data_IF_617966726132
#
_entry.id   IF_617966726132
#
_cell.length_a   1.000
_cell.length_b   1.000
_cell.length_c   1.000
_cell.angle_alpha   90.00
_cell.angle_beta   90.00
_cell.angle_gamma   90.00
#
_symmetry.space_group_name_H-M   'P 1'
#
loop_
_entity.id
_entity.type
_entity.pdbx_description
1 polymer ?
#
# COMPACT_ATOMS: atom_id res chain seq x y z
N UNK A 1 -20.22 -6.35 -26.90
CA UNK A 1 -19.24 -5.85 -27.66
C UNK A 1 -18.22 -4.59 -26.39
N UNK A 2 -17.52 -5.35 -25.77
CA UNK A 2 -16.33 -4.81 -24.41
C UNK A 2 -16.35 -3.25 -25.48
N UNK A 3 -16.60 -2.32 -24.87
CA UNK A 3 -16.00 -1.13 -24.99
C UNK A 3 -14.29 -0.64 -25.36
N UNK A 4 -13.94 0.02 -26.18
CA UNK A 4 -12.50 -0.02 -26.14
C UNK A 4 -11.60 0.91 -25.17
N UNK A 5 -12.62 1.33 -24.16
CA UNK A 5 -12.10 1.92 -22.94
C UNK A 5 -11.47 0.86 -21.93
N UNK A 6 -12.37 -0.16 -21.61
CA UNK A 6 -12.43 -1.38 -21.40
C UNK A 6 -11.07 -2.02 -21.42
N UNK A 7 -10.70 -2.48 -22.89
CA UNK A 7 -9.92 -3.32 -23.69
C UNK A 7 -8.47 -2.52 -23.14
N UNK A 8 -8.22 -1.45 -23.52
CA UNK A 8 -7.23 -0.48 -22.83
C UNK A 8 -7.19 -0.50 -21.59
N UNK A 9 -7.69 -0.54 -20.62
CA UNK A 9 -7.93 -0.91 -19.13
C UNK A 9 -7.05 -2.03 -18.64
N UNK A 10 -7.84 -3.16 -19.77
CA UNK A 10 -7.08 -4.26 -19.39
C UNK A 10 -5.58 -5.07 -19.69
N UNK A 11 -5.83 -3.66 -21.19
CA UNK A 11 -4.18 -4.26 -21.43
C UNK A 11 -3.34 -3.61 -21.11
N UNK A 12 -3.35 -2.42 -20.07
CA UNK A 12 -2.38 -1.84 -19.34
C UNK A 12 -2.21 -2.26 -18.27
N UNK A 13 -3.18 -3.63 -17.48
CA UNK A 13 -2.92 -4.39 -16.84
C UNK A 13 -2.55 -5.93 -17.03
N UNK A 14 -2.32 -6.45 -18.49
CA UNK A 14 -1.48 -7.41 -18.61
C UNK A 14 -0.37 -6.93 -19.49
N UNK A 15 0.38 -5.73 -19.69
CA UNK A 15 1.91 -5.31 -19.82
C UNK A 15 2.26 -5.64 -19.01
N UNK A 16 1.83 -5.65 -17.70
CA UNK A 16 3.07 -6.02 -16.51
C UNK A 16 3.32 -7.52 -16.67
N UNK A 17 3.70 -7.71 -17.94
CA UNK A 17 4.39 -9.38 -17.86
C UNK A 17 5.65 -9.34 -16.62
N UNK A 18 5.61 -10.65 -16.47
CA UNK A 18 6.23 -10.87 -14.98
C UNK A 18 7.92 -11.03 -15.25
N UNK A 19 8.12 -10.24 -16.20
CA UNK A 19 9.91 -10.23 -16.85
C UNK A 19 10.28 -9.01 -16.58
N UNK A 20 11.53 -8.57 -15.66
CA UNK A 20 11.89 -6.95 -15.44
C UNK A 20 10.92 -5.99 -14.66
N UNK A 21 10.84 -6.23 -13.61
CA UNK A 21 10.87 -5.72 -12.49
C UNK A 21 11.90 -4.22 -12.67
N UNK A 22 11.95 -2.98 -13.14
CA UNK A 22 12.95 -2.31 -13.76
C UNK A 22 13.75 -2.27 -12.19
N UNK A 23 14.46 -1.64 -12.08
CA UNK A 23 15.41 -1.44 -10.88
C UNK A 23 14.41 -0.32 -9.50
N UNK A 24 14.35 0.77 -10.79
CA UNK A 24 13.20 1.86 -10.17
C UNK A 24 12.64 1.26 -9.22
N UNK A 25 11.04 -0.11 -10.14
CA UNK A 25 10.01 0.28 -9.26
C UNK A 25 10.43 -1.22 -8.36
N UNK A 26 11.44 -1.34 -8.20
CA UNK A 26 12.09 -2.41 -7.45
C UNK A 26 12.85 -1.29 -5.78
N UNK A 27 13.37 -0.12 -6.22
CA UNK A 27 13.63 0.62 -5.30
C UNK A 27 12.31 1.27 -4.87
N UNK A 28 11.35 1.54 -5.92
CA UNK A 28 10.12 2.09 -5.01
C UNK A 28 9.20 0.99 -4.20
N UNK A 29 9.12 -0.21 -4.68
CA UNK A 29 8.49 -1.59 -3.38
C UNK A 29 9.65 -1.14 -2.29
N UNK A 30 10.98 -1.06 -2.71
CA UNK A 30 11.57 -1.49 -1.20
C UNK A 30 11.58 -0.32 -0.20
N UNK A 31 11.32 0.57 -0.67
CA UNK A 31 10.77 2.31 -0.05
C UNK A 31 9.70 2.10 1.06
N UNK A 32 9.06 0.77 1.01
CA UNK A 32 7.87 0.82 2.01
C UNK A 32 8.17 -0.75 2.75
N UNK A 33 9.16 -1.39 2.61
CA UNK A 33 9.84 -2.36 3.44
C UNK A 33 9.78 -1.78 5.26
N UNK A 34 10.16 -0.68 5.25
CA UNK A 34 10.26 0.17 6.79
C UNK A 34 8.73 0.22 7.40
N UNK A 35 7.50 0.23 6.48
CA UNK A 35 6.38 0.33 7.05
C UNK A 35 5.60 -1.24 7.22
N UNK A 36 5.82 -2.15 6.10
CA UNK A 36 5.62 -3.38 6.03
C UNK A 36 5.65 -3.98 7.82
N UNK A 37 6.57 -4.00 8.69
CA UNK A 37 6.30 -4.49 9.83
C UNK A 37 5.62 -3.68 10.84
N UNK A 38 5.25 -2.36 10.66
CA UNK A 38 4.36 -1.70 11.26
C UNK A 38 2.99 -1.28 11.26
N UNK A 39 2.97 -1.91 9.62
CA UNK A 39 1.33 -2.71 9.87
C UNK A 39 1.39 -3.90 10.21
N UNK A 40 1.95 -4.49 10.12
CA UNK A 40 1.71 -5.84 10.58
C UNK A 40 1.38 -5.88 11.91
N UNK A 41 2.51 -5.13 13.00
CA UNK A 41 2.45 -5.01 14.29
C UNK A 41 1.02 -4.30 14.69
N UNK A 42 0.65 -3.49 14.11
CA UNK A 42 -0.83 -2.87 14.24
C UNK A 42 -1.76 -3.85 13.77
N UNK A 43 -1.71 -4.80 13.05
CA UNK A 43 -3.06 -5.33 12.82
C UNK A 43 -3.51 -4.92 11.85
N UNK A 44 -3.25 -4.19 10.87
CA UNK A 44 -3.74 -3.35 9.65
C UNK A 44 -3.13 -4.09 8.08
N UNK A 45 -4.42 -4.64 7.79
CA UNK A 45 -4.21 -5.61 6.85
C UNK A 45 -4.04 -4.34 5.64
N UNK A 46 -2.57 -4.83 4.77
CA UNK A 46 -2.26 -3.95 3.26
C UNK A 46 -2.11 -4.59 2.46
N UNK A 47 -2.18 -4.27 1.04
CA UNK A 47 -1.70 -4.86 -0.10
C UNK A 47 -0.76 -3.84 -0.89
N UNK A 48 0.28 -4.22 -1.83
CA UNK A 48 1.19 -3.28 -2.91
C UNK A 48 0.80 -3.79 -4.20
N UNK A 49 0.57 -2.72 -4.76
CA UNK A 49 -0.21 -2.62 -6.37
C UNK A 49 0.97 -1.92 -7.23
N UNK A 50 1.03 -2.48 -8.65
CA UNK A 50 1.83 -1.70 -9.41
C UNK A 50 1.80 -0.39 -9.73
N UNK A 51 3.25 0.19 -9.59
CA UNK A 51 4.33 -0.12 -9.38
C UNK A 51 5.07 -0.06 -7.99
N UNK A 52 4.40 0.57 -6.90
CA UNK A 52 4.37 0.63 -5.88
C UNK A 52 3.69 1.48 -5.27
N UNK A 53 2.38 1.12 -5.27
CA UNK A 53 1.08 1.29 -4.56
C UNK A 53 0.40 1.01 -3.56
N UNK A 54 0.90 1.50 -2.42
CA UNK A 54 0.55 0.92 -1.09
C UNK A 54 -1.18 1.04 -0.91
N UNK A 55 -2.14 0.16 -0.65
CA UNK A 55 -3.09 0.12 -0.12
C UNK A 55 -3.49 -0.47 1.26
N UNK A 56 -4.01 0.17 2.24
CA UNK A 56 -4.53 0.00 3.59
C UNK A 56 -5.55 0.40 3.92
N UNK A 57 -6.82 -0.82 4.39
CA UNK A 57 -8.00 -0.69 4.95
C UNK A 57 -8.26 -0.64 6.24
N UNK A 58 -8.56 0.08 6.98
CA UNK A 58 -9.34 0.54 7.89
C UNK A 58 -10.51 0.87 7.98
N UNK A 59 -11.12 0.49 9.00
CA UNK A 59 -12.59 0.73 9.36
C UNK A 59 -13.90 0.92 8.08
N UNK A 60 -13.23 -0.04 7.50
CA UNK A 60 -13.75 -0.15 5.82
C UNK A 60 -13.69 0.70 4.87
N UNK A 61 -12.87 1.49 5.02
CA UNK A 61 -11.83 2.91 4.13
C UNK A 61 -10.99 2.52 3.43
N UNK A 62 -10.63 2.31 2.43
CA UNK A 62 -9.51 2.32 1.74
C UNK A 62 -8.64 3.53 1.30
N UNK A 63 -7.79 3.28 1.74
CA UNK A 63 -6.19 4.60 1.54
C UNK A 63 -5.38 3.91 0.77
N UNK A 64 -4.87 5.15 0.38
CA UNK A 64 -3.84 4.48 -1.17
C UNK A 64 -2.53 5.58 -0.88
N UNK A 65 -1.67 5.09 -0.74
CA UNK A 65 -0.60 5.65 -0.53
C UNK A 65 0.54 5.24 -2.01
N UNK A 66 1.69 6.36 -2.33
CA UNK A 66 2.60 6.05 -2.97
C UNK A 66 4.05 6.45 -2.19
N UNK A 67 3.87 7.08 -0.91
CA UNK A 67 5.14 7.36 -0.73
C UNK A 67 4.95 6.57 0.92
N UNK A 68 6.19 6.35 1.34
CA UNK A 68 5.90 5.55 2.87
C UNK A 68 6.11 6.30 3.79
N UNK A 69 6.15 7.62 3.73
CA UNK A 69 6.29 8.45 4.61
C UNK A 69 4.99 9.08 5.08
N UNK A 70 4.01 8.91 4.42
CA UNK A 70 2.61 9.10 4.54
C UNK A 70 1.97 8.13 4.91
N UNK A 71 2.59 6.95 4.50
CA UNK A 71 2.14 5.53 5.38
C UNK A 71 2.33 5.70 6.75
N UNK A 72 3.57 6.10 7.40
CA UNK A 72 4.09 6.20 8.41
C UNK A 72 3.23 7.31 9.77
N UNK A 73 2.92 8.40 8.81
CA UNK A 73 1.93 9.01 9.51
C UNK A 73 0.50 8.80 9.47
N UNK A 74 -0.16 8.10 8.78
CA UNK A 74 -1.22 7.43 8.70
C UNK A 74 -1.40 6.39 9.60
N UNK A 75 0.11 5.40 10.62
CA UNK A 75 0.36 4.45 11.44
C UNK A 75 0.33 5.08 12.76
N UNK A 76 0.79 6.57 12.44
CA UNK A 76 0.63 6.95 14.12
C UNK A 76 -0.64 7.83 14.20
N UNK A 77 -1.70 7.81 13.23
CA UNK A 77 -2.41 8.31 13.60
C UNK A 77 -3.41 7.18 13.59
N UNK A 78 -3.66 6.36 13.27
CA UNK A 78 -4.26 5.32 13.43
C UNK A 78 -4.17 4.48 14.14
N UNK A 79 -2.93 3.85 14.79
CA UNK A 79 -2.69 3.09 16.14
C UNK A 79 -3.64 3.79 17.25
N UNK A 80 -4.59 3.28 18.23
CA UNK A 80 -4.46 3.65 19.41
C UNK A 80 -3.53 3.61 20.19
N UNK A 81 -2.61 4.78 21.15
CA UNK A 81 -0.92 4.35 21.94
C UNK A 81 -1.55 2.90 22.09
N UNK A 82 -0.46 2.32 22.00
CA UNK A 82 -0.01 0.86 22.36
C UNK A 82 0.24 1.15 23.87
N UNK A 83 -0.30 1.23 24.84
CA UNK A 83 -0.18 1.30 26.43
C UNK A 83 -0.23 3.18 26.52
N UNK A 84 -1.89 3.43 26.90
CA UNK A 84 -2.19 4.17 27.33
C UNK A 84 -3.29 4.15 28.56
N UNK A 85 -3.32 2.85 29.53
CA UNK A 85 -4.02 2.68 30.54
C UNK A 85 -3.09 3.25 31.67
N UNK A 86 -3.32 4.04 31.89
CA UNK A 86 -3.03 5.03 33.05
C UNK A 86 -4.32 5.00 33.48
N UNK A 87 -5.38 3.83 34.19
CA UNK A 87 -6.02 4.43 35.14
C UNK A 87 -4.51 5.03 36.90
N UNK A 88 -4.84 5.82 36.72
CA UNK A 88 -5.21 6.70 38.30
C UNK A 88 -5.43 7.92 38.36
#
# INVERSE_FOLDING_TARGET
MKSDIQREITALRQEAKADDISPEVGRLRASFNQVKPKLRDAGIPYSLYYPAKMTITVKGTRHVFTEPQAVEEFIRNIAPTANGDKDD
#
